data_IF_797659721618
#
_entry.id   IF_797659721618
#
_cell.length_a   1.000
_cell.length_b   1.000
_cell.length_c   1.000
_cell.angle_alpha   90.00
_cell.angle_beta   90.00
_cell.angle_gamma   90.00
#
_symmetry.space_group_name_H-M   'P 1'
#
loop_
_entity.id
_entity.type
_entity.pdbx_description
1 polymer ?
#
# COMPACT_ATOMS: atom_id res chain seq x y z
N UNK A 1 -11.43 8.15 -0.68
CA UNK A 1 -10.43 7.85 -1.79
C UNK A 1 -9.21 7.42 -0.84
N UNK A 2 -9.42 6.86 0.57
CA UNK A 2 -8.14 5.88 1.06
C UNK A 2 -7.31 5.03 0.80
N UNK A 3 -8.84 4.08 0.07
CA UNK A 3 -8.40 2.78 -0.49
C UNK A 3 -7.51 2.57 -1.84
N UNK A 4 -7.51 3.63 -2.72
CA UNK A 4 -6.37 3.95 -3.79
C UNK A 4 -5.20 4.18 -3.03
N UNK A 5 -5.14 4.89 -2.64
CA UNK A 5 -3.24 5.54 -1.84
C UNK A 5 -2.93 3.97 -1.34
N UNK A 6 -3.62 2.80 -0.68
CA UNK A 6 -3.24 1.90 -0.01
C UNK A 6 -2.83 0.93 -1.74
N UNK A 7 -3.50 1.17 -2.19
CA UNK A 7 -3.26 0.12 -3.44
C UNK A 7 -2.07 0.59 -4.26
N UNK A 8 -2.07 1.82 -4.93
CA UNK A 8 -1.03 2.36 -5.41
C UNK A 8 0.68 1.93 -4.50
N UNK A 9 0.43 2.25 -3.55
CA UNK A 9 1.50 2.24 -2.63
C UNK A 9 2.00 0.26 -2.18
N UNK A 10 0.98 -0.36 -2.50
CA UNK A 10 1.39 -1.86 -2.31
C UNK A 10 1.93 -2.20 -3.66
N UNK A 11 1.08 -2.00 -4.54
CA UNK A 11 1.12 -2.31 -5.68
C UNK A 11 2.91 -1.60 -6.16
N UNK A 12 2.93 -0.73 -6.26
CA UNK A 12 4.40 -0.37 -6.33
C UNK A 12 5.51 -1.06 -5.85
N UNK A 13 5.39 -1.63 -4.41
CA UNK A 13 6.20 -2.12 -3.72
C UNK A 13 6.27 -3.77 -3.70
N UNK A 14 5.58 -4.30 -4.45
CA UNK A 14 5.20 -5.49 -4.83
C UNK A 14 5.31 -5.82 -5.97
N UNK A 15 5.09 -4.93 -7.47
CA UNK A 15 6.07 -4.42 -8.59
C UNK A 15 7.22 -4.58 -8.72
N UNK A 16 7.49 -3.47 -7.84
CA UNK A 16 9.19 -3.49 -7.95
C UNK A 16 9.98 -4.10 -7.93
N UNK A 17 9.42 -4.90 -6.16
CA UNK A 17 9.92 -6.04 -5.84
C UNK A 17 10.25 -7.17 -6.77
N UNK A 18 9.19 -7.08 -7.33
CA UNK A 18 9.21 -8.51 -8.31
C UNK A 18 9.74 -8.49 -9.41
N UNK A 19 9.94 -7.18 -9.86
CA UNK A 19 11.06 -6.89 -11.06
C UNK A 19 12.17 -6.79 -10.71
N UNK A 20 12.52 -6.24 -9.42
CA UNK A 20 14.40 -6.53 -8.85
C UNK A 20 14.37 -7.92 -8.97
N UNK A 21 13.48 -8.50 -8.02
CA UNK A 21 13.70 -10.32 -8.06
C UNK A 21 13.53 -10.80 -8.99
N UNK A 22 13.25 -10.59 -10.64
CA UNK A 22 13.18 -11.18 -11.74
C UNK A 22 14.64 -11.14 -12.30
N UNK A 23 14.78 -10.14 -12.41
CA UNK A 23 15.95 -9.50 -13.23
C UNK A 23 17.40 -9.82 -12.26
N UNK A 24 17.08 -10.23 -11.02
CA UNK A 24 18.65 -10.00 -9.89
C UNK A 24 18.83 -12.08 -9.82
N UNK A 25 18.01 -13.01 -9.93
CA UNK A 25 17.60 -14.59 -9.81
C UNK A 25 16.81 -15.31 -11.09
N UNK A 26 17.21 -15.66 -11.16
CA UNK A 26 16.66 -16.95 -12.53
C UNK A 26 15.32 -17.94 -11.63
N UNK A 27 14.73 -17.35 -11.19
CA UNK A 27 13.36 -18.08 -10.47
C UNK A 27 12.61 -18.73 -11.16
N UNK A 28 11.81 -19.65 -11.31
CA UNK A 28 10.56 -20.41 -11.77
C UNK A 28 9.25 -19.45 -11.54
N UNK A 29 8.22 -19.00 -12.27
CA UNK A 29 7.45 -18.15 -12.46
C UNK A 29 6.36 -18.94 -10.91
N UNK A 30 6.38 -19.96 -10.73
CA UNK A 30 5.76 -20.87 -9.74
C UNK A 30 6.27 -20.19 -8.32
N UNK A 31 7.78 -19.92 -8.10
CA UNK A 31 8.37 -19.58 -7.08
C UNK A 31 8.12 -18.29 -6.99
N UNK A 32 8.07 -17.28 -8.02
CA UNK A 32 7.80 -15.94 -7.62
C UNK A 32 5.91 -15.92 -7.36
N UNK A 33 5.03 -16.59 -7.85
CA UNK A 33 3.82 -16.39 -7.49
C UNK A 33 3.84 -16.99 -6.04
N UNK A 34 4.18 -17.57 -5.66
CA UNK A 34 4.01 -18.75 -4.44
C UNK A 34 4.73 -17.30 -3.00
N UNK A 35 5.82 -16.65 -3.45
CA UNK A 35 6.48 -15.72 -2.34
C UNK A 35 5.24 -14.44 -2.73
N UNK A 36 5.36 -13.75 -3.63
CA UNK A 36 4.41 -12.18 -3.93
C UNK A 36 3.60 -12.34 -3.65
N UNK A 37 2.66 -13.30 -3.68
CA UNK A 37 1.15 -13.14 -3.23
C UNK A 37 0.73 -13.71 -2.10
N UNK A 38 1.55 -13.87 -1.07
CA UNK A 38 1.34 -14.28 0.04
C UNK A 38 1.63 -12.40 0.26
N UNK A 39 2.76 -12.48 0.35
CA UNK A 39 3.38 -11.28 0.86
C UNK A 39 2.56 -10.14 0.51
N UNK A 40 2.24 -10.09 -0.69
CA UNK A 40 1.07 -8.51 -1.49
C UNK A 40 -0.11 -8.60 -0.03
N UNK A 41 -0.57 -9.66 0.01
CA UNK A 41 -2.08 -9.60 0.94
C UNK A 41 -1.56 -9.05 2.14
N UNK A 42 -0.50 -10.10 2.89
CA UNK A 42 0.10 -9.38 4.24
C UNK A 42 0.33 -7.98 4.05
N UNK A 43 0.67 -7.32 3.12
CA UNK A 43 1.61 -6.44 2.93
C UNK A 43 -0.04 -4.95 2.65
N UNK A 44 -0.80 -5.74 1.90
CA UNK A 44 -2.28 -5.07 1.65
C UNK A 44 -2.81 -5.01 3.28
N UNK A 45 -3.21 -6.07 4.16
CA UNK A 45 -3.71 -6.42 5.05
C UNK A 45 -2.67 -5.20 6.37
N UNK A 46 -1.60 -5.14 6.80
CA UNK A 46 -0.31 -3.97 6.96
C UNK A 46 -0.86 -2.79 6.65
N UNK A 47 -1.33 -2.25 5.65
CA UNK A 47 -1.24 -1.03 4.85
C UNK A 47 -2.41 -0.67 5.49
N UNK A 48 -3.47 -1.59 4.98
CA UNK A 48 -4.94 -0.53 5.36
C UNK A 48 -5.32 0.43 6.21
N UNK A 49 -4.75 -0.10 7.71
CA UNK A 49 -5.01 0.53 8.72
C UNK A 49 -4.22 2.01 9.00
N UNK A 50 -3.32 2.16 8.77
CA UNK A 50 -2.44 2.81 8.96
C UNK A 50 -2.25 4.30 8.15
N UNK A 51 -2.61 3.69 6.82
CA UNK A 51 -3.15 4.64 5.62
C UNK A 51 -4.38 5.51 5.88
N UNK A 52 -5.44 4.66 6.55
CA UNK A 52 -6.98 5.34 6.81
C UNK A 52 -6.75 6.39 7.63
N UNK A 53 -5.33 5.65 8.87
CA UNK A 53 -5.21 6.89 10.34
C UNK A 53 -4.89 8.20 9.60
N UNK A 54 -3.53 7.90 8.85
CA UNK A 54 -2.61 8.71 8.04
C UNK A 54 -3.62 9.88 7.37
N UNK A 55 -4.70 9.49 6.66
CA UNK A 55 -5.80 10.13 5.44
C UNK A 55 -6.20 11.30 6.27
N UNK A 56 -6.74 10.60 8.16
CA UNK A 56 -7.85 11.39 8.96
C UNK A 56 -6.88 12.27 9.60
N UNK A 57 -5.75 11.85 9.80
CA UNK A 57 -4.78 12.87 11.03
C UNK A 57 -4.55 14.03 9.72
N UNK A 58 -3.90 13.81 8.61
CA UNK A 58 -3.77 14.87 7.47
C UNK A 58 -5.07 15.81 7.37
N UNK A 59 -6.68 15.53 7.12
CA UNK A 59 -7.41 15.63 6.91
C UNK A 59 -7.96 17.16 8.52
N UNK A 60 -7.46 16.30 9.44
CA UNK A 60 -8.06 17.19 10.80
C UNK A 60 -6.95 17.97 10.88
N UNK A 61 -5.73 17.70 10.76
CA UNK A 61 -4.24 18.90 10.53
C UNK A 61 -4.28 20.19 9.02
N UNK A 62 -5.60 19.50 8.14
CA UNK A 62 -5.83 20.86 6.96
C UNK A 62 -7.43 21.06 7.37
N UNK A 63 -7.84 21.25 8.19
CA UNK A 63 -9.23 21.85 8.11
C UNK A 63 -10.30 21.28 7.74
N UNK A 64 -10.29 20.04 6.59
CA UNK A 64 -10.95 19.81 5.93
C UNK A 64 -12.27 19.32 6.12
N UNK A 65 -13.01 18.90 5.42
CA UNK A 65 -14.01 17.65 5.30
C UNK A 65 -14.77 17.83 7.14
N UNK A 66 -15.05 18.88 7.37
CA UNK A 66 -16.14 18.81 8.78
C UNK A 66 -15.42 19.46 10.51
N UNK A 67 -13.29 19.03 9.60
CA UNK A 67 -12.42 19.32 10.78
C UNK A 67 -12.27 20.78 11.17
N UNK A 68 -12.91 21.26 10.08
CA UNK A 68 -12.70 23.30 10.53
C UNK A 68 -13.42 24.28 11.71
N UNK A 69 -14.17 23.29 12.17
CA UNK A 69 -14.67 23.75 13.38
C UNK A 69 -15.50 25.37 12.79
N UNK A 70 -17.14 25.49 12.82
CA UNK A 70 -17.69 26.46 12.89
C UNK A 70 -16.75 27.68 13.70
N UNK A 71 -16.60 28.66 12.96
CA UNK A 71 -16.21 29.85 13.86
C UNK A 71 -15.98 30.88 12.91
#
# INVERSE_FOLDING_TARGET
>A
LPAYLAIVIVGHVAVGGFMLTDQSVTWSSWVHLAIWTPLTLIMTLAIIQPIKGAVIGWQWAAKMHGFGGHS
#
